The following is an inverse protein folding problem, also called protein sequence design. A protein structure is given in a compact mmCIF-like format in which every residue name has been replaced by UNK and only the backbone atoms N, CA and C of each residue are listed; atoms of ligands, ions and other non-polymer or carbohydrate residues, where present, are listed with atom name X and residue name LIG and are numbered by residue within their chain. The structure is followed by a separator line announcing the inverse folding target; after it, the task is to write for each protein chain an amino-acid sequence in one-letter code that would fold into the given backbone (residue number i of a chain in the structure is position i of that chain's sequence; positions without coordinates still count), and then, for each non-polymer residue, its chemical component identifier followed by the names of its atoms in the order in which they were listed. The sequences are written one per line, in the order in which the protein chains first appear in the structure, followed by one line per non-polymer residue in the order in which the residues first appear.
data_IF_596206259034
#
_entry.id   IF_596206259034
#
_cell.length_a   1.000
_cell.length_b   1.000
_cell.length_c   1.000
_cell.angle_alpha   90.00
_cell.angle_beta   90.00
_cell.angle_gamma   90.00
#
_symmetry.space_group_name_H-M   'P 1'
#
loop_
_entity.id
_entity.type
_entity.pdbx_description
1 polymer ?
#
# COMPACT_ATOMS: atom_id res chain seq x y z
N UNK A 1 25.25 23.85 59.62
CA UNK A 1 24.36 24.15 58.44
C UNK A 1 25.71 24.42 57.41
N UNK A 2 25.89 23.59 56.23
CA UNK A 2 26.32 23.81 55.32
C UNK A 2 25.73 22.10 54.03
N UNK A 3 24.70 22.36 53.25
CA UNK A 3 24.76 21.43 52.83
C UNK A 3 25.09 21.12 50.87
N UNK A 4 26.11 20.27 50.36
CA UNK A 4 27.11 20.34 49.46
C UNK A 4 25.89 20.17 48.25
N UNK A 5 25.58 21.04 46.92
CA UNK A 5 25.44 20.89 46.34
C UNK A 5 25.65 20.38 45.04
N UNK A 6 25.28 19.20 44.58
CA UNK A 6 25.69 18.03 43.05
C UNK A 6 25.14 18.17 42.26
N UNK A 7 25.68 19.36 41.62
CA UNK A 7 25.13 20.10 39.75
C UNK A 7 25.56 18.74 39.20
N UNK A 8 24.17 17.70 39.05
CA UNK A 8 24.26 16.65 37.38
C UNK A 8 24.31 17.23 36.39
N UNK A 9 25.71 17.82 35.76
CA UNK A 9 25.46 18.11 34.46
C UNK A 9 26.27 17.43 33.44
N UNK A 10 25.47 16.33 32.62
CA UNK A 10 26.25 15.30 31.81
C UNK A 10 25.10 14.29 31.22
N UNK A 11 24.34 14.32 30.69
CA UNK A 11 23.83 12.50 30.18
C UNK A 11 23.08 13.13 29.44
N UNK A 12 22.02 14.04 29.05
CA UNK A 12 21.01 13.51 27.89
C UNK A 12 21.62 14.22 26.58
N UNK A 13 22.58 15.07 26.33
CA UNK A 13 23.11 15.10 24.80
C UNK A 13 23.59 13.73 24.07
N UNK A 14 24.85 13.09 24.93
CA UNK A 14 25.47 12.20 24.00
C UNK A 14 24.11 10.66 24.09
N UNK A 15 23.23 10.98 24.18
CA UNK A 15 22.40 9.91 24.27
C UNK A 15 21.45 9.91 22.83
N UNK A 16 20.89 11.35 22.30
CA UNK A 16 20.82 11.46 20.93
C UNK A 16 21.62 11.84 19.50
N UNK A 17 23.31 11.78 20.09
CA UNK A 17 23.80 11.81 19.33
C UNK A 17 23.90 10.39 18.58
N UNK A 18 24.14 9.55 19.79
CA UNK A 18 24.24 8.13 18.86
C UNK A 18 22.85 7.80 18.14
N UNK A 19 21.65 8.41 18.32
CA UNK A 19 20.64 7.91 17.84
C UNK A 19 20.33 8.36 16.49
N UNK A 20 21.11 9.78 16.09
CA UNK A 20 21.63 10.16 15.16
C UNK A 20 22.11 9.36 14.22
N UNK A 21 23.47 9.21 14.56
CA UNK A 21 24.63 8.40 13.82
C UNK A 21 23.93 6.72 13.03
N UNK A 22 22.86 6.21 13.94
CA UNK A 22 22.60 4.93 13.72
C UNK A 22 21.88 4.95 12.37
N UNK A 23 21.04 6.33 12.04
CA UNK A 23 20.43 6.65 11.01
C UNK A 23 20.48 6.46 9.37
N UNK A 24 21.65 6.88 9.47
CA UNK A 24 22.94 6.99 8.47
C UNK A 24 23.42 6.01 7.47
N UNK A 25 23.45 4.87 8.31
CA UNK A 25 24.47 3.83 7.84
C UNK A 25 23.83 1.94 7.43
N UNK A 26 21.78 2.54 7.55
CA UNK A 26 21.59 1.38 6.88
C UNK A 26 20.76 1.28 5.59
N UNK A 27 22.20 1.03 4.72
CA UNK A 27 21.84 0.76 3.42
C UNK A 27 20.96 -1.07 3.96
N UNK A 28 19.92 -0.76 3.31
CA UNK A 28 18.91 -2.17 3.12
C UNK A 28 19.74 -3.38 2.01
N UNK A 29 20.22 -4.04 3.65
CA UNK A 29 20.27 -5.76 2.97
C UNK A 29 19.17 -6.50 2.68
N UNK A 30 19.14 -6.50 1.36
CA UNK A 30 17.60 -7.36 0.68
C UNK A 30 17.88 -8.49 0.86
N UNK A 31 18.34 -9.07 1.73
CA UNK A 31 17.90 -11.15 1.70
C UNK A 31 16.34 -10.48 2.78
N UNK A 32 15.59 -9.29 2.94
CA UNK A 32 14.41 -9.36 3.06
C UNK A 32 13.37 -8.93 2.49
N UNK A 33 13.72 -9.38 0.91
CA UNK A 33 13.08 -9.51 -0.42
C UNK A 33 12.15 -7.98 -0.83
N UNK A 34 12.18 -8.61 -2.14
CA UNK A 34 11.67 -7.55 -2.72
C UNK A 34 9.80 -7.47 -2.33
N UNK A 35 10.15 -8.69 -2.04
CA UNK A 35 8.38 -9.44 -1.56
C UNK A 35 7.67 -8.10 -0.50
N UNK A 36 8.81 -7.23 0.48
CA UNK A 36 8.05 -6.94 1.38
C UNK A 36 7.91 -5.33 0.61
N UNK A 37 8.05 -5.02 -0.71
CA UNK A 37 7.61 -3.48 -0.94
C UNK A 37 6.35 -3.88 -1.82
N UNK A 38 6.29 -5.04 -2.00
CA UNK A 38 4.26 -5.15 -2.58
C UNK A 38 3.72 -6.13 -1.78
N UNK A 39 4.19 -6.96 -1.01
CA UNK A 39 3.32 -7.58 0.17
C UNK A 39 2.45 -6.44 0.87
N UNK A 40 1.88 -5.65 0.51
CA UNK A 40 0.60 -5.09 1.12
C UNK A 40 -0.42 -5.70 1.59
N UNK A 41 -0.21 -6.18 3.01
CA UNK A 41 -1.35 -6.34 3.88
C UNK A 41 -1.69 -8.16 4.06
N UNK A 42 -0.69 -8.89 3.49
CA UNK A 42 -0.33 -10.04 3.72
C UNK A 42 0.63 -10.84 5.43
N UNK A 43 -0.41 -10.14 6.46
CA UNK A 43 -0.05 -10.73 8.09
C UNK A 43 -0.85 -12.06 7.92
N UNK A 44 0.05 -12.67 7.38
CA UNK A 44 -0.65 -14.74 7.75
C UNK A 44 -0.17 -14.28 9.58
N UNK A 45 -1.30 -14.05 10.39
CA UNK A 45 -1.00 -14.46 12.25
C UNK A 45 -0.56 -15.51 12.65
N UNK A 46 0.21 -15.64 13.02
CA UNK A 46 0.37 -17.20 13.52
C UNK A 46 -0.77 -17.83 14.94
N UNK A 47 -0.74 -18.97 14.51
CA UNK A 47 -2.34 -19.26 15.13
C UNK A 47 -1.62 -19.34 16.72
N UNK A 48 -2.26 -18.40 17.90
CA UNK A 48 -2.27 -18.23 19.18
C UNK A 48 -3.33 -19.45 19.24
N UNK A 49 -2.78 -20.71 20.07
CA UNK A 49 -3.32 -22.08 20.57
C UNK A 49 -4.04 -21.38 22.17
N UNK A 50 -5.88 -21.64 21.98
CA UNK A 50 -5.97 -20.90 23.40
C UNK A 50 -6.62 -22.18 23.30
N UNK A 51 -6.21 -22.71 24.65
CA UNK A 51 -7.12 -24.40 25.16
C UNK A 51 -8.61 -24.22 25.60
N UNK A 52 -9.58 -25.04 24.51
CA UNK A 52 -10.51 -25.15 25.21
C UNK A 52 -12.05 -24.65 24.54
N UNK A 53 -12.81 -25.28 23.66
CA UNK A 53 -14.44 -25.28 22.96
C UNK A 53 -13.83 -27.13 21.94
N UNK A 54 -14.87 -27.03 22.29
CA UNK A 54 -15.36 -28.44 21.66
C UNK A 54 -15.92 -28.67 19.78
N UNK A 55 -14.99 -29.23 19.38
CA UNK A 55 -15.13 -29.31 17.50
C UNK A 55 -16.56 -29.34 17.20
N UNK A 56 -17.24 -28.01 16.61
CA UNK A 56 -18.03 -28.46 15.81
C UNK A 56 -17.67 -28.28 14.45
N UNK A 57 -17.03 -29.11 13.69
CA UNK A 57 -16.75 -28.74 12.21
C UNK A 57 -17.33 -28.02 11.31
N UNK A 58 -16.96 -26.99 11.43
CA UNK A 58 -17.68 -26.24 10.27
C UNK A 58 -17.69 -26.86 9.36
N UNK A 59 -18.75 -26.96 8.06
CA UNK A 59 -18.76 -27.67 6.65
C UNK A 59 -17.79 -26.48 5.74
N UNK A 60 -16.61 -27.48 5.16
CA UNK A 60 -15.94 -26.40 4.06
C UNK A 60 -17.43 -26.44 3.37
N UNK A 61 -17.58 -25.29 2.84
CA UNK A 61 -18.26 -24.53 1.93
C UNK A 61 -16.53 -24.51 0.89
N UNK A 62 -16.63 -25.69 0.12
CA UNK A 62 -15.80 -25.63 -1.14
C UNK A 62 -16.74 -25.12 -2.20
N UNK A 63 -16.18 -23.72 -2.26
CA UNK A 63 -17.05 -22.64 -2.77
C UNK A 63 -16.00 -22.22 -3.72
N UNK A 64 -16.23 -22.73 -4.85
CA UNK A 64 -15.50 -22.75 -6.06
C UNK A 64 -15.82 -21.11 -6.36
N UNK A 65 -14.60 -20.52 -6.04
CA UNK A 65 -14.52 -18.90 -6.55
C UNK A 65 -13.23 -18.47 -6.25
N UNK A 66 -12.63 -18.36 -7.29
CA UNK A 66 -11.42 -17.88 -7.22
C UNK A 66 -10.04 -17.95 -8.15
N UNK A 67 -10.35 -19.09 -9.54
CA UNK A 67 -9.70 -19.85 -10.30
C UNK A 67 -9.09 -18.33 -11.45
N UNK A 68 -10.20 -17.28 -11.62
CA UNK A 68 -9.82 -16.73 -13.42
C UNK A 68 -8.71 -15.62 -12.53
N UNK A 69 -8.16 -15.26 -11.66
CA UNK A 69 -7.01 -14.45 -11.08
C UNK A 69 -5.87 -15.11 -11.63
N UNK A 70 -5.64 -16.52 -11.09
CA UNK A 70 -4.23 -17.45 -10.91
C UNK A 70 -4.08 -17.53 -12.50
N UNK A 71 -5.15 -17.84 -13.17
CA UNK A 71 -5.00 -18.23 -15.07
C UNK A 71 -4.12 -16.74 -15.18
N UNK A 72 -5.22 -15.62 -14.92
CA UNK A 72 -4.11 -14.33 -15.48
C UNK A 72 -2.96 -14.67 -15.43
N UNK A 73 -2.63 -14.22 -14.28
CA UNK A 73 -1.65 -13.96 -13.78
C UNK A 73 -0.35 -14.97 -13.85
N UNK A 74 -0.82 -15.83 -14.60
CA UNK A 74 -0.23 -16.98 -14.89
C UNK A 74 0.25 -16.54 -16.99
N UNK A 75 -0.41 -16.24 -17.15
CA UNK A 75 -0.36 -15.71 -18.53
C UNK A 75 0.28 -14.12 -18.60
N UNK A 76 -0.23 -13.62 -17.75
CA UNK A 76 1.11 -12.44 -17.58
C UNK A 76 2.33 -12.81 -17.69
N UNK A 77 2.67 -13.77 -16.06
CA UNK A 77 4.11 -14.12 -16.17
C UNK A 77 4.77 -14.89 -17.49
N UNK A 78 4.16 -15.47 -18.57
CA UNK A 78 4.56 -15.81 -19.23
C UNK A 78 4.85 -14.64 -20.69
N UNK A 79 4.15 -13.70 -20.53
CA UNK A 79 3.83 -12.82 -21.39
C UNK A 79 5.29 -11.91 -21.12
N UNK A 80 6.05 -11.25 -19.69
CA UNK A 80 7.16 -11.11 -19.60
C UNK A 80 8.35 -11.76 -19.94
N UNK A 81 7.91 -13.09 -19.22
CA UNK A 81 9.29 -14.47 -19.34
C UNK A 81 9.90 -14.19 -21.22
N UNK A 82 8.77 -14.13 -21.94
CA UNK A 82 8.74 -13.69 -23.23
C UNK A 82 9.50 -12.87 -23.85
N UNK A 83 9.47 -11.50 -23.34
CA UNK A 83 10.07 -10.84 -23.65
C UNK A 83 11.55 -10.15 -23.32
N UNK A 84 11.94 -9.48 -24.76
CA UNK A 84 13.20 -9.19 -24.65
C UNK A 84 13.71 -7.93 -23.27
N UNK A 85 15.17 -7.97 -23.47
CA UNK A 85 15.95 -7.07 -22.64
C UNK A 85 14.96 -5.83 -22.86
N UNK A 86 15.54 -5.05 -24.51
CA UNK A 86 14.65 -3.55 -24.40
C UNK A 86 13.16 -3.68 -24.02
N UNK A 87 12.20 -4.47 -24.11
CA UNK A 87 11.21 -4.40 -23.75
C UNK A 87 10.47 -4.38 -22.51
N UNK A 88 11.67 -5.17 -22.16
CA UNK A 88 11.33 -5.46 -20.12
C UNK A 88 12.07 -4.07 -19.46
N UNK A 89 12.91 -3.09 -20.49
CA UNK A 89 13.24 -1.71 -19.83
C UNK A 89 12.52 -0.70 -20.11
N UNK A 90 11.70 -0.87 -21.15
CA UNK A 90 10.62 0.13 -21.76
C UNK A 90 9.49 -0.05 -20.64
N UNK A 91 9.24 -1.49 -20.06
CA UNK A 91 7.51 -1.40 -18.68
C UNK A 91 8.10 -1.01 -18.05
N UNK A 92 9.51 -1.50 -17.31
CA UNK A 92 10.49 -1.48 -16.35
C UNK A 92 9.94 0.28 -15.51
N UNK A 93 10.80 1.50 -17.06
CA UNK A 93 10.46 2.78 -16.80
C UNK A 93 8.99 3.13 -16.57
N UNK A 94 8.09 2.70 -17.35
CA UNK A 94 6.92 2.91 -17.44
C UNK A 94 6.61 2.79 -15.81
N UNK A 95 6.23 1.63 -15.47
CA UNK A 95 6.64 1.48 -14.07
C UNK A 95 7.29 2.21 -13.37
N UNK A 96 8.94 2.48 -13.26
CA UNK A 96 9.44 3.64 -12.87
C UNK A 96 8.44 4.91 -12.50
N UNK A 97 7.90 5.52 -13.59
CA UNK A 97 7.22 6.61 -13.46
C UNK A 97 5.93 6.81 -12.88
N UNK A 98 4.98 5.08 -13.02
CA UNK A 98 4.04 5.30 -12.48
C UNK A 98 3.84 4.92 -10.25
N UNK A 99 4.94 5.22 -10.31
CA UNK A 99 5.33 5.00 -8.49
C UNK A 99 5.78 6.35 -8.17
N UNK A 100 5.79 7.53 -9.31
CA UNK A 100 6.12 9.10 -8.41
C UNK A 100 7.60 8.87 -7.86
N UNK A 101 8.48 8.13 -8.63
CA UNK A 101 10.10 8.71 -7.82
C UNK A 101 10.72 9.46 -8.66
N UNK A 102 11.79 10.21 -7.91
CA UNK A 102 12.34 11.20 -8.09
C UNK A 102 13.40 10.96 -8.99
N UNK A 103 14.33 11.24 -9.78
CA UNK A 103 15.49 10.55 -11.09
C UNK A 103 16.32 10.24 -9.73
N UNK A 104 17.08 10.42 -8.86
CA UNK A 104 18.34 10.15 -7.85
C UNK A 104 17.39 8.84 -6.90
N UNK A 105 16.00 8.29 -6.87
CA UNK A 105 15.79 7.39 -6.45
C UNK A 105 15.47 6.17 -7.96
N UNK A 106 15.64 6.51 -9.02
CA UNK A 106 15.19 5.74 -10.26
C UNK A 106 16.78 5.16 -10.65
N UNK A 107 17.68 5.87 -10.50
CA UNK A 107 18.90 5.56 -11.05
C UNK A 107 19.09 4.31 -10.58
N UNK A 108 19.02 4.14 -9.08
CA UNK A 108 19.47 2.83 -8.82
C UNK A 108 19.09 1.14 -8.91
N UNK A 109 17.22 1.39 -9.67
CA UNK A 109 16.31 0.69 -10.06
C UNK A 109 16.82 0.32 -10.96
N UNK A 110 17.17 1.27 -12.14
CA UNK A 110 17.89 1.13 -14.04
C UNK A 110 18.69 0.09 -13.71
N UNK A 111 19.95 0.09 -12.45
CA UNK A 111 21.03 -0.79 -12.97
C UNK A 111 20.12 -2.31 -12.20
N UNK A 112 19.32 -2.82 -12.03
CA UNK A 112 18.80 -4.09 -11.55
C UNK A 112 18.95 -5.17 -12.42
N UNK A 113 19.36 -6.04 -12.07
CA UNK A 113 19.66 -7.38 -13.20
C UNK A 113 17.93 -7.73 -14.06
N UNK A 114 18.02 -8.36 -14.92
CA UNK A 114 16.54 -8.40 -15.63
C UNK A 114 15.62 -8.88 -15.63
N UNK A 115 16.18 -10.50 -14.72
CA UNK A 115 15.45 -11.20 -13.18
C UNK A 115 14.79 -10.29 -12.28
N UNK A 116 15.41 -9.62 -11.80
CA UNK A 116 14.52 -8.86 -10.54
C UNK A 116 13.49 -7.91 -11.36
N UNK A 117 13.72 -7.11 -12.61
CA UNK A 117 12.90 -6.17 -13.42
C UNK A 117 11.85 -7.28 -13.77
N UNK A 118 12.07 -8.27 -13.91
CA UNK A 118 10.89 -8.83 -14.57
C UNK A 118 9.71 -9.22 -13.24
N UNK A 119 10.44 -9.94 -12.35
CA UNK A 119 9.59 -9.99 -11.11
C UNK A 119 9.18 -8.83 -10.24
N UNK A 120 9.77 -7.66 -10.53
CA UNK A 120 9.30 -6.48 -10.08
C UNK A 120 7.81 -6.17 -11.01
N UNK A 121 7.69 -6.31 -12.25
CA UNK A 121 6.31 -6.06 -12.98
C UNK A 121 5.44 -6.86 -13.07
N UNK A 122 5.56 -8.50 -12.77
CA UNK A 122 4.87 -8.89 -12.17
C UNK A 122 4.13 -9.69 -10.92
N UNK A 123 4.93 -8.97 -9.99
CA UNK A 123 4.34 -8.70 -8.67
C UNK A 123 3.66 -7.18 -8.82
N UNK A 124 4.45 -6.45 -9.17
CA UNK A 124 3.43 -4.97 -9.83
C UNK A 124 1.41 -5.59 -10.12
N UNK A 125 2.05 -6.30 -11.35
CA UNK A 125 0.36 -6.58 -11.62
C UNK A 125 -0.53 -7.29 -10.89
N UNK A 126 0.22 -8.49 -10.20
CA UNK A 126 -0.31 -9.49 -8.84
C UNK A 126 -0.71 -8.16 -8.08
N UNK A 127 0.02 -7.44 -7.73
CA UNK A 127 -0.95 -5.91 -6.00
C UNK A 127 -1.30 -5.27 -6.96
N UNK A 128 -1.67 -5.03 -7.91
CA UNK A 128 -2.65 -4.14 -8.55
C UNK A 128 -4.15 -5.06 -9.01
N UNK A 129 -4.05 -6.32 -9.06
CA UNK A 129 -5.08 -7.19 -9.72
C UNK A 129 -5.79 -8.14 -8.05
N UNK A 130 -5.01 -8.60 -7.64
CA UNK A 130 -5.37 -9.15 -5.89
C UNK A 130 -6.24 -8.70 -5.35
N UNK A 131 -6.69 -7.28 -4.78
CA UNK A 131 -7.42 -6.47 -4.23
C UNK A 131 -8.76 -6.58 -4.64
N UNK A 132 -8.92 -6.62 -6.32
CA UNK A 132 -10.54 -6.29 -6.47
C UNK A 132 -11.27 -6.50 -5.76
N UNK A 133 -11.44 -7.81 -4.67
CA UNK A 133 -13.00 -8.27 -4.18
C UNK A 133 -12.84 -7.75 -2.66
N UNK A 134 -12.22 -5.98 -2.66
CA UNK A 134 -12.42 -5.43 -1.52
C UNK A 134 -13.69 -3.99 -1.98
N UNK A 135 -14.35 -3.05 -1.36
CA UNK A 135 -15.58 -2.38 -1.54
C UNK A 135 -14.80 -0.94 -2.27
N UNK A 136 -13.49 -1.31 -1.65
CA UNK A 136 -12.10 0.04 -2.01
C UNK A 136 -11.57 -0.18 -2.68
N UNK A 137 -11.28 -0.49 -3.57
CA UNK A 137 -9.96 -0.83 -4.75
C UNK A 137 -9.84 0.06 -5.99
N UNK A 138 -11.21 0.45 -6.59
CA UNK A 138 -11.03 1.57 -7.63
C UNK A 138 -11.90 2.81 -6.90
N UNK A 139 -10.89 3.61 -7.74
CA UNK A 139 -11.41 5.01 -7.64
C UNK A 139 -12.70 5.52 -7.45
N UNK A 140 -13.16 4.75 -8.59
CA UNK A 140 -14.99 4.69 -9.01
C UNK A 140 -15.42 3.86 -7.74
N UNK A 141 -15.25 3.26 -6.93
CA UNK A 141 -15.92 2.47 -5.55
C UNK A 141 -16.10 3.53 -4.76
N UNK A 142 -14.88 3.96 -4.50
CA UNK A 142 -14.90 5.47 -3.42
C UNK A 142 -15.85 6.34 -3.43
N UNK A 143 -15.39 6.79 -5.32
CA UNK A 143 -16.75 8.20 -5.64
C UNK A 143 -17.94 7.97 -5.46
N UNK A 144 -18.43 6.52 -5.69
CA UNK A 144 -19.82 6.29 -5.79
C UNK A 144 -20.12 6.16 -4.40
N UNK A 145 -19.28 5.73 -3.88
CA UNK A 145 -19.61 5.61 -1.81
C UNK A 145 -20.06 6.88 -1.49
N UNK A 146 -19.23 7.96 -1.71
CA UNK A 146 -19.15 8.96 -1.29
C UNK A 146 -20.60 10.17 -1.25
N UNK A 147 -20.98 9.97 -2.72
CA UNK A 147 -22.30 10.37 -3.45
C UNK A 147 -23.23 9.82 -2.70
N UNK A 148 -23.06 8.58 -2.73
CA UNK A 148 -24.37 7.90 -1.75
C UNK A 148 -24.32 8.51 -0.43
N UNK A 149 -23.50 8.55 0.30
CA UNK A 149 -23.91 8.93 1.70
C UNK A 149 -23.90 10.22 1.69
N UNK A 150 -23.54 11.20 0.75
CA UNK A 150 -23.51 12.40 0.66
C UNK A 150 -24.95 13.26 0.48
N UNK A 151 -25.99 12.28 0.18
CA UNK A 151 -27.07 13.13 -0.49
C UNK A 151 -28.22 13.15 0.99
N UNK A 152 -28.57 14.35 0.70
CA UNK A 152 -29.91 14.60 2.16
C UNK A 152 -30.56 13.58 2.58
N UNK A 153 -31.26 12.76 1.86
CA UNK A 153 -32.09 11.20 2.21
C UNK A 153 -30.97 10.21 2.88
N UNK A 154 -29.63 10.22 2.68
CA UNK A 154 -28.97 9.18 3.01
C UNK A 154 -28.15 9.11 3.77
N UNK A 155 -27.72 10.87 4.13
CA UNK A 155 -26.63 11.48 5.02
C UNK A 155 -26.12 10.41 6.08
N UNK A 156 -24.84 9.98 5.95
CA UNK A 156 -24.25 9.42 7.08
C UNK A 156 -22.72 9.56 7.20
N UNK A 157 -22.65 10.62 8.76
CA UNK A 157 -21.11 11.15 8.24
C UNK A 157 -20.53 10.38 8.87
N UNK A 158 -20.43 9.04 9.58
CA UNK A 158 -19.84 8.31 10.07
C UNK A 158 -18.67 7.44 9.24
N UNK A 159 -19.53 6.70 8.43
CA UNK A 159 -19.82 6.38 7.02
C UNK A 159 -18.79 7.31 6.04
N UNK A 160 -18.79 8.52 5.52
CA UNK A 160 -18.39 9.31 5.09
C UNK A 160 -17.13 9.35 5.49
N UNK A 161 -16.88 9.70 6.67
CA UNK A 161 -15.22 9.83 7.85
C UNK A 161 -14.73 8.28 7.47
N UNK A 162 -15.12 7.14 7.63
CA UNK A 162 -14.53 5.79 7.50
C UNK A 162 -14.08 6.03 6.10
N UNK A 163 -14.95 6.47 5.23
CA UNK A 163 -14.59 6.45 3.47
C UNK A 163 -13.68 7.46 3.25
N UNK A 164 -13.10 8.72 3.92
CA UNK A 164 -12.29 9.63 3.46
C UNK A 164 -11.00 9.03 4.36
N UNK A 165 -10.97 8.90 5.36
CA UNK A 165 -9.14 8.01 6.05
C UNK A 165 -8.79 7.04 4.96
N UNK A 166 -10.02 5.97 4.34
CA UNK A 166 -9.39 4.99 3.46
C UNK A 166 -8.78 5.62 2.27
N UNK A 167 -9.93 6.35 1.40
CA UNK A 167 -9.24 7.44 0.57
C UNK A 167 -8.07 7.95 0.60
N UNK A 168 -7.71 8.37 1.90
CA UNK A 168 -6.39 9.32 1.68
C UNK A 168 -5.61 8.03 1.74
N UNK A 169 -5.49 7.07 2.56
CA UNK A 169 -4.80 5.90 2.47
C UNK A 169 -4.51 5.62 0.55
N UNK A 170 -5.36 5.19 0.14
CA UNK A 170 -5.56 4.88 -1.19
C UNK A 170 -4.62 5.76 -1.83
N UNK A 171 -5.23 7.18 -1.72
CA UNK A 171 -4.34 8.14 -2.56
C UNK A 171 -3.24 7.97 -2.21
N UNK A 172 -2.37 8.44 -0.89
CA UNK A 172 -1.07 8.27 -0.80
C UNK A 172 -0.37 7.12 -1.17
N UNK A 173 -1.10 5.78 -1.30
CA UNK A 173 -0.52 4.38 -1.50
C UNK A 173 -0.07 4.22 -2.97
N UNK A 174 -1.53 4.21 -3.73
CA UNK A 174 -1.56 3.91 -4.91
C UNK A 174 -0.52 5.05 -6.09
N UNK A 175 -0.74 3.77 -7.43
CA UNK A 175 0.48 4.29 -8.08
C UNK A 175 -0.27 5.87 -8.80
N UNK A 176 0.57 6.65 -9.79
CA UNK A 176 -0.15 7.85 -10.11
C UNK A 176 -1.59 7.14 -11.39
N UNK A 177 -1.61 6.21 -12.09
CA UNK A 177 -2.27 5.97 -12.93
C UNK A 177 -3.58 5.86 -12.12
N UNK A 178 -3.56 5.56 -10.91
CA UNK A 178 -4.85 5.12 -9.76
C UNK A 178 -5.69 7.07 -9.98
N UNK A 179 -4.30 7.73 -9.34
CA UNK A 179 -4.50 8.78 -9.16
C UNK A 179 -5.23 9.54 -9.98
N UNK A 180 -4.66 9.54 -11.28
CA UNK A 180 -4.95 10.41 -12.76
C UNK A 180 -6.61 9.60 -12.92
N UNK A 181 -6.70 8.33 -12.58
CA UNK A 181 -8.24 7.74 -12.61
C UNK A 181 -9.05 8.13 -11.20
N UNK A 182 -8.80 8.30 -10.84
CA UNK A 182 -9.33 9.18 -9.62
C UNK A 182 -9.93 10.82 -10.11
N UNK A 183 -9.19 11.52 -10.64
CA UNK A 183 -9.62 12.29 -11.34
C UNK A 183 -9.73 14.04 -11.05
N UNK A 184 -10.00 14.31 -11.28
CA UNK A 184 -11.58 15.49 -11.63
C UNK A 184 -12.65 15.13 -11.14
N UNK A 185 -13.08 13.88 -11.25
CA UNK A 185 -14.35 13.78 -10.78
C UNK A 185 -14.44 13.12 -9.55
N UNK A 186 -13.48 12.60 -9.01
CA UNK A 186 -13.04 12.29 -7.46
C UNK A 186 -12.73 13.77 -6.52
N UNK A 187 -12.00 14.91 -7.37
CA UNK A 187 -11.61 15.52 -6.68
C UNK A 187 -13.28 16.42 -6.27
N UNK A 188 -13.86 16.95 -7.12
CA UNK A 188 -15.45 17.32 -7.25
C UNK A 188 -16.10 16.62 -5.75
N UNK A 189 -15.81 15.13 -6.45
CA UNK A 189 -16.62 14.77 -5.22
C UNK A 189 -16.64 14.94 -3.71
N UNK A 190 -14.89 14.81 -3.25
CA UNK A 190 -14.37 15.14 -2.17
C UNK A 190 -15.16 16.75 -1.44
N UNK A 191 -14.72 17.56 -2.72
CA UNK A 191 -14.87 19.18 -2.41
C UNK A 191 -16.75 19.32 -2.10
N UNK A 192 -17.29 18.19 -2.76
CA UNK A 192 -18.82 18.21 -2.43
C UNK A 192 -19.07 17.92 -0.92
N UNK A 193 -18.35 16.76 -0.70
CA UNK A 193 -18.05 16.12 0.67
C UNK A 193 -17.72 17.13 1.80
N UNK A 194 -16.57 17.54 1.81
CA UNK A 194 -16.33 19.22 2.28
C UNK A 194 -17.52 19.83 2.57
N UNK A 195 -17.67 20.40 1.62
CA UNK A 195 -19.23 21.67 1.44
C UNK A 195 -19.89 21.09 2.11
N UNK A 196 -20.32 20.18 2.33
CA UNK A 196 -21.58 19.41 3.12
C UNK A 196 -21.04 19.47 4.66
N UNK A 197 -19.95 18.51 4.92
CA UNK A 197 -19.47 18.96 6.58
C UNK A 197 -19.19 20.07 6.66
N UNK A 198 -18.91 20.76 6.22
CA UNK A 198 -18.79 22.64 6.82
C UNK A 198 -20.33 23.52 7.53
N UNK A 199 -21.03 22.77 6.42
CA UNK A 199 -22.94 23.02 6.86
C UNK A 199 -23.60 22.29 7.91
N UNK A 200 -22.67 21.22 8.45
CA UNK A 200 -23.84 20.26 9.52
C UNK A 200 -22.61 20.41 10.54
#
# INVERSE_FOLDING_TARGET
MSRQDKTKSGSFSAKMERKLKRRTNRLPTLTGGLESWFQRGSKKGAPVVRPGTLSTSRPTSETDFGEPDENILKLYEQQINSMDEKEIDKKFEELLNDMNLNEDKKQPLRNYPQDNKKKMLIMQYKGANQFKESKFDTPQQYIAYLENYSKPDTLNPSKIFNCVESLRIALTNNTLSWVHEFGSRGLQTVFSTLELAVKL
#
